data_IF_758917770372
#
_entry.id   IF_758917770372
#
_cell.length_a   1.000
_cell.length_b   1.000
_cell.length_c   1.000
_cell.angle_alpha   90.00
_cell.angle_beta   90.00
_cell.angle_gamma   90.00
#
_symmetry.space_group_name_H-M   'P 1'
#
loop_
_entity.id
_entity.type
_entity.pdbx_description
1 polymer ?
#
# COMPACT_ATOMS: atom_id res chain seq x y z
N UNK A 1 63.00 48.64 10.84
CA UNK A 1 63.29 47.41 11.71
C UNK A 1 61.88 46.97 12.60
N UNK A 2 61.46 46.39 12.14
CA UNK A 2 61.30 45.06 12.09
C UNK A 2 60.44 43.85 13.27
N UNK A 3 59.02 43.95 13.19
CA UNK A 3 58.42 43.28 14.25
C UNK A 3 58.23 41.98 13.65
N UNK A 4 58.61 41.04 13.57
CA UNK A 4 57.94 39.69 12.89
C UNK A 4 57.16 39.05 13.44
N UNK A 5 56.25 39.11 12.47
CA UNK A 5 54.79 38.01 12.76
C UNK A 5 54.92 36.45 13.87
N UNK A 6 55.00 36.25 14.86
CA UNK A 6 55.37 34.93 15.50
C UNK A 6 54.43 34.00 14.65
N UNK A 7 55.21 33.06 13.72
CA UNK A 7 54.44 31.78 12.91
C UNK A 7 54.10 31.17 13.88
N UNK A 8 52.91 31.16 14.02
CA UNK A 8 52.01 29.79 14.93
C UNK A 8 52.55 28.14 14.25
N UNK A 9 52.84 27.23 15.37
CA UNK A 9 53.36 26.22 15.02
C UNK A 9 52.62 25.15 14.36
N UNK A 10 52.99 24.63 13.22
CA UNK A 10 52.80 23.73 11.88
C UNK A 10 52.27 22.59 13.21
N UNK A 11 52.20 22.68 13.90
CA UNK A 11 51.39 21.26 15.16
C UNK A 11 50.06 21.76 15.21
N UNK A 12 50.18 23.36 15.29
CA UNK A 12 48.55 23.58 15.85
C UNK A 12 47.70 23.89 14.65
N UNK A 13 48.47 24.09 13.85
CA UNK A 13 47.57 24.44 12.46
C UNK A 13 46.84 23.20 12.11
N UNK A 14 47.51 21.89 12.26
CA UNK A 14 47.50 20.65 11.55
C UNK A 14 45.75 20.06 12.45
N UNK A 15 46.12 20.78 14.01
CA UNK A 15 44.71 19.89 14.81
C UNK A 15 43.69 20.93 14.84
N UNK A 16 43.78 21.87 14.44
CA UNK A 16 42.70 23.20 13.90
C UNK A 16 41.82 22.77 12.79
N UNK A 17 42.65 22.76 11.67
CA UNK A 17 42.15 22.00 10.47
C UNK A 17 41.56 20.46 10.39
N UNK A 18 42.21 19.74 11.49
CA UNK A 18 40.88 18.25 11.94
C UNK A 18 40.09 18.81 12.54
N UNK A 19 39.76 19.25 12.95
CA UNK A 19 38.22 19.93 14.45
C UNK A 19 37.79 20.50 13.41
N UNK A 20 38.10 21.76 12.82
CA UNK A 20 36.98 22.18 11.51
C UNK A 20 36.70 21.26 10.31
N UNK A 21 37.35 20.44 9.90
CA UNK A 21 36.85 19.51 8.83
C UNK A 21 36.36 18.82 9.69
N UNK A 22 36.02 18.04 10.90
CA UNK A 22 35.52 17.40 11.64
C UNK A 22 33.93 18.06 11.75
N UNK A 23 33.93 18.99 12.26
CA UNK A 23 33.07 19.90 12.55
C UNK A 23 32.22 20.13 11.22
N UNK A 24 32.84 20.37 10.15
CA UNK A 24 31.99 20.45 8.88
C UNK A 24 31.49 19.25 8.19
N UNK A 25 32.05 18.43 8.64
CA UNK A 25 31.54 17.09 8.16
C UNK A 25 30.11 16.85 9.05
N UNK A 26 30.58 16.90 10.26
CA UNK A 26 29.55 16.62 10.71
C UNK A 26 27.95 17.39 11.01
N UNK A 27 28.68 18.73 10.63
CA UNK A 27 26.97 19.71 10.48
C UNK A 27 26.77 19.25 8.80
N UNK A 28 27.86 19.09 7.94
CA UNK A 28 26.98 18.32 6.71
C UNK A 28 26.31 17.50 6.51
N UNK A 29 26.45 16.18 7.54
CA UNK A 29 26.08 14.91 7.85
C UNK A 29 24.18 15.03 8.58
N UNK A 30 24.44 16.22 9.32
CA UNK A 30 23.67 16.68 10.38
C UNK A 30 22.59 17.17 8.98
N UNK A 31 22.91 18.13 8.43
CA UNK A 31 22.19 18.94 7.44
C UNK A 31 21.57 18.00 6.46
N UNK A 32 22.79 16.92 5.98
CA UNK A 32 21.87 15.90 4.60
C UNK A 32 20.59 15.10 5.20
N UNK A 33 21.01 14.68 6.40
CA UNK A 33 19.82 13.71 7.60
C UNK A 33 18.82 14.31 7.54
N UNK A 34 19.03 15.55 8.32
CA UNK A 34 17.52 16.86 8.11
C UNK A 34 17.19 17.07 7.15
N UNK A 35 17.47 17.41 5.94
CA UNK A 35 16.82 17.44 4.58
C UNK A 35 16.38 15.85 4.02
N UNK A 36 16.53 15.20 4.42
CA UNK A 36 16.41 13.51 4.08
C UNK A 36 15.27 13.67 5.13
N UNK A 37 14.91 13.60 6.06
CA UNK A 37 14.09 13.67 6.98
C UNK A 37 12.79 14.98 7.17
N UNK A 38 13.23 15.77 6.43
CA UNK A 38 12.31 17.15 6.03
C UNK A 38 11.70 16.79 5.28
N UNK A 39 11.79 16.21 3.81
CA UNK A 39 11.49 15.88 2.47
C UNK A 39 10.64 14.81 2.68
N UNK A 40 10.72 13.65 3.79
CA UNK A 40 9.46 12.71 4.00
C UNK A 40 8.27 12.76 4.75
N UNK A 41 8.93 13.95 5.90
CA UNK A 41 7.59 14.52 6.63
C UNK A 41 6.49 14.56 6.06
N UNK A 42 5.63 15.04 5.30
CA UNK A 42 4.48 15.38 5.06
C UNK A 42 3.91 13.93 4.13
N UNK A 43 4.94 13.05 3.93
CA UNK A 43 4.06 11.87 2.87
C UNK A 43 4.24 10.67 3.92
N UNK A 44 5.14 10.68 4.71
CA UNK A 44 5.19 9.61 6.12
C UNK A 44 3.62 10.28 6.96
N UNK A 45 3.66 11.41 7.05
CA UNK A 45 1.82 12.26 7.99
C UNK A 45 0.74 11.34 6.94
N UNK A 46 0.96 11.63 5.73
CA UNK A 46 0.32 10.94 4.93
C UNK A 46 -0.46 9.56 5.16
N UNK A 47 1.07 8.90 5.02
CA UNK A 47 0.90 7.33 4.41
C UNK A 47 0.87 6.87 6.28
N UNK A 48 0.78 7.32 7.09
CA UNK A 48 0.33 7.10 8.87
C UNK A 48 -1.13 7.41 9.03
N UNK A 49 -1.72 8.59 8.67
CA UNK A 49 -3.18 9.35 8.44
C UNK A 49 -3.86 8.04 7.28
N UNK A 50 -3.25 7.18 6.29
CA UNK A 50 -4.20 6.69 5.05
C UNK A 50 -3.99 5.05 5.87
N UNK A 51 -3.04 4.75 6.73
CA UNK A 51 -2.96 3.19 6.93
C UNK A 51 -3.93 3.76 8.88
N UNK A 52 -3.94 4.83 9.61
CA UNK A 52 -5.08 4.86 10.53
C UNK A 52 -6.19 5.28 10.28
N UNK A 53 -6.81 5.67 8.85
CA UNK A 53 -8.17 6.01 8.53
C UNK A 53 -8.77 4.21 7.97
N UNK A 54 -7.59 3.69 7.21
CA UNK A 54 -8.30 2.00 6.61
C UNK A 54 -8.32 1.05 7.91
N UNK A 55 -7.57 1.11 8.82
CA UNK A 55 -7.89 0.46 9.87
C UNK A 55 -8.51 0.45 10.49
N UNK A 56 -8.57 1.61 10.89
CA UNK A 56 -10.60 2.57 11.93
C UNK A 56 -11.37 2.07 11.05
N UNK A 57 -11.51 2.42 9.88
CA UNK A 57 -12.48 2.18 8.93
C UNK A 57 -12.92 1.03 8.71
N UNK A 58 -11.71 -0.05 8.40
CA UNK A 58 -12.57 -1.78 8.77
C UNK A 58 -12.94 -2.47 9.97
N UNK A 59 -12.33 -1.97 10.86
CA UNK A 59 -12.70 -1.99 12.58
C UNK A 59 -14.12 -2.00 12.23
N UNK A 60 -14.59 -0.04 12.11
CA UNK A 60 -15.88 0.26 12.25
C UNK A 60 -16.83 -0.33 11.45
N UNK A 61 -16.44 -1.20 10.51
CA UNK A 61 -17.44 -1.85 9.51
C UNK A 61 -17.69 -3.18 9.69
N UNK A 62 -16.83 -3.80 11.18
CA UNK A 62 -16.87 -5.45 10.92
C UNK A 62 -18.05 -5.80 10.90
N UNK A 63 -18.98 -5.05 11.76
CA UNK A 63 -20.61 -5.52 12.15
C UNK A 63 -21.39 -5.42 11.15
N UNK A 64 -20.93 -4.54 10.10
CA UNK A 64 -21.85 -3.98 9.16
C UNK A 64 -21.95 -4.83 7.61
N UNK A 65 -22.79 -6.10 7.59
CA UNK A 65 -22.67 -6.67 6.46
C UNK A 65 -22.80 -5.87 5.04
N UNK A 66 -23.23 -4.93 5.45
CA UNK A 66 -23.86 -3.94 3.93
C UNK A 66 -22.00 -2.93 3.29
N UNK A 67 -21.54 -3.28 4.56
CA UNK A 67 -19.54 -2.64 4.13
C UNK A 67 -18.63 -3.30 4.33
N UNK A 68 -19.25 -4.87 4.56
CA UNK A 68 -18.09 -6.00 4.25
C UNK A 68 -17.04 -5.80 3.28
N UNK A 69 -15.95 -5.83 3.16
CA UNK A 69 -14.60 -5.78 2.09
C UNK A 69 -14.80 -4.46 1.39
N UNK A 70 -15.42 -3.41 2.16
CA UNK A 70 -15.35 -2.34 1.22
C UNK A 70 -14.35 -1.31 1.84
N UNK A 71 -12.72 -1.37 1.09
CA UNK A 71 -11.82 -1.31 1.98
C UNK A 71 -10.73 -0.53 0.64
N UNK A 72 -9.88 0.65 1.14
CA UNK A 72 -9.09 1.28 -0.06
C UNK A 72 -7.91 0.24 0.12
N UNK A 73 -7.81 -0.35 0.83
CA UNK A 73 -6.36 -1.15 0.91
C UNK A 73 -5.65 -1.53 -0.44
N UNK A 74 -6.61 -2.76 -0.84
CA UNK A 74 -6.52 -3.20 -2.49
C UNK A 74 -6.06 -2.53 -3.51
N UNK A 75 -6.62 -1.37 -4.09
CA UNK A 75 -6.35 0.00 -4.35
C UNK A 75 -5.27 0.54 -4.28
N UNK A 76 -4.98 0.94 -3.22
CA UNK A 76 -4.12 1.71 -2.36
C UNK A 76 -2.73 0.73 -2.51
N UNK A 77 -2.70 -0.16 -2.45
CA UNK A 77 -1.53 -1.22 -2.92
C UNK A 77 -0.97 -1.17 -4.48
N UNK A 78 -2.08 -1.61 -5.38
CA UNK A 78 -1.82 -1.24 -6.70
C UNK A 78 -1.46 0.02 -7.16
N UNK A 79 -2.00 0.88 -6.77
CA UNK A 79 -1.56 2.26 -7.22
C UNK A 79 -0.65 2.80 -6.23
N UNK A 80 -0.20 1.95 -5.49
CA UNK A 80 1.18 2.70 -4.73
C UNK A 80 2.22 2.11 -5.88
N UNK A 81 2.22 0.86 -6.29
CA UNK A 81 3.26 0.15 -7.34
C UNK A 81 2.89 1.21 -8.78
N UNK A 82 1.75 1.31 -9.11
CA UNK A 82 1.54 2.46 -10.45
C UNK A 82 2.42 3.88 -10.12
N UNK A 83 2.70 4.36 -9.21
CA UNK A 83 2.78 5.79 -9.22
C UNK A 83 3.73 6.02 -8.26
N UNK A 84 4.19 5.53 -7.10
CA UNK A 84 4.99 5.83 -5.82
C UNK A 84 6.54 5.19 -6.45
N UNK A 85 7.39 5.97 -6.80
CA UNK A 85 8.80 5.55 -6.91
C UNK A 85 9.60 4.97 -5.61
N UNK A 86 8.79 5.24 -4.30
CA UNK A 86 9.32 5.11 -3.48
C UNK A 86 8.93 3.23 -2.53
N UNK A 87 9.51 2.37 -3.00
CA UNK A 87 9.16 1.20 -2.84
C UNK A 87 8.67 0.90 -1.09
N UNK A 88 9.00 1.44 -0.17
CA UNK A 88 8.95 1.66 0.57
C UNK A 88 7.27 1.76 1.68
N UNK A 89 6.70 2.74 0.10
CA UNK A 89 5.18 3.39 0.68
C UNK A 89 4.58 2.23 -0.42
N UNK A 90 4.87 1.09 -0.77
CA UNK A 90 3.95 -0.07 -1.26
C UNK A 90 3.56 -0.86 0.08
N UNK A 91 4.70 -0.78 1.11
CA UNK A 91 4.36 -1.84 2.52
C UNK A 91 3.36 -1.54 2.84
N UNK A 92 3.05 0.16 2.83
CA UNK A 92 1.84 1.20 3.76
C UNK A 92 0.66 -0.11 3.99
N UNK A 93 -0.17 -0.60 2.40
CA UNK A 93 -1.13 -1.03 2.86
C UNK A 93 -1.09 -2.44 3.11
N UNK A 94 -0.26 -2.98 3.47
CA UNK A 94 0.34 -3.97 4.39
C UNK A 94 0.23 -3.98 5.57
N UNK A 95 0.91 -3.01 5.81
CA UNK A 95 0.85 -3.02 7.54
C UNK A 95 -0.77 -2.83 8.11
N UNK A 96 -1.41 -1.54 7.42
CA UNK A 96 -2.21 -1.07 7.65
C UNK A 96 -3.42 -3.30 7.62
N UNK A 97 -3.15 -3.79 6.48
CA UNK A 97 -4.46 -5.23 6.44
C UNK A 97 -3.28 -6.13 7.56
N UNK A 98 -2.45 -6.30 7.58
CA UNK A 98 -2.25 -7.42 9.27
C UNK A 98 -2.35 -6.45 10.07
N UNK A 99 -2.43 -5.39 10.63
CA UNK A 99 -2.87 -4.73 12.00
C UNK A 99 -4.32 -4.80 12.19
N UNK A 100 -5.39 -4.39 10.92
CA UNK A 100 -6.37 -4.57 10.93
C UNK A 100 -7.35 -6.33 11.30
N UNK A 101 -6.01 -7.11 10.28
CA UNK A 101 -6.72 -8.48 10.55
C UNK A 101 -6.36 -9.01 11.66
N UNK A 102 -5.19 -8.65 13.01
CA UNK A 102 -5.05 -9.00 13.91
C UNK A 102 -6.44 -8.74 14.86
N UNK A 103 -7.44 -7.76 14.78
CA UNK A 103 -8.14 -7.65 15.48
C UNK A 103 -9.66 -8.02 14.79
N UNK A 104 -9.81 -8.41 13.59
CA UNK A 104 -10.89 -8.50 12.83
C UNK A 104 -11.48 -10.33 12.51
N UNK A 105 -10.01 -10.97 12.55
CA UNK A 105 -9.57 -12.27 12.90
C UNK A 105 -9.66 -12.67 14.19
N UNK A 106 -10.11 -12.06 15.35
CA UNK A 106 -10.01 -12.49 16.99
C UNK A 106 -11.42 -12.24 17.29
N UNK A 107 -11.74 -11.14 16.43
CA UNK A 107 -13.35 -10.83 16.50
C UNK A 107 -14.39 -11.92 15.90
N UNK A 108 -14.04 -12.34 14.57
CA UNK A 108 -14.94 -13.30 13.83
C UNK A 108 -14.61 -14.81 15.11
N UNK A 109 -13.40 -15.22 15.30
CA UNK A 109 -13.36 -16.53 16.36
C UNK A 109 -14.05 -16.24 17.43
N UNK A 110 -14.03 -15.31 18.34
CA UNK A 110 -14.73 -14.96 19.33
C UNK A 110 -16.12 -15.02 19.04
N UNK A 111 -16.63 -14.10 17.78
CA UNK A 111 -18.20 -14.08 17.64
C UNK A 111 -18.84 -15.37 16.88
N UNK A 112 -18.08 -15.81 15.97
CA UNK A 112 -18.47 -16.94 14.92
C UNK A 112 -18.07 -18.45 15.16
N UNK A 113 -16.84 -18.46 15.72
CA UNK A 113 -16.21 -19.58 16.09
C UNK A 113 -15.52 -19.89 15.05
N UNK A 114 -15.23 -19.33 13.76
CA UNK A 114 -14.64 -19.60 13.18
C UNK A 114 -13.23 -18.73 12.84
N UNK A 115 -12.44 -19.82 13.05
CA UNK A 115 -10.66 -19.90 13.46
C UNK A 115 -9.67 -19.03 12.19
N UNK A 116 -9.15 -18.13 12.22
CA UNK A 116 -8.22 -18.12 11.18
C UNK A 116 -6.93 -18.90 11.39
N UNK A 117 -6.28 -19.41 9.74
CA UNK A 117 -5.53 -19.92 9.51
C UNK A 117 -4.73 -18.96 9.00
N UNK A 118 -3.02 -19.37 9.22
CA UNK A 118 -1.43 -18.76 8.92
C UNK A 118 -1.93 -18.80 7.35
N UNK A 119 -1.79 -19.68 6.90
CA UNK A 119 -1.89 -19.76 5.20
C UNK A 119 -3.22 -19.17 5.08
N UNK A 120 -4.27 -19.01 5.31
CA UNK A 120 -5.38 -17.79 4.72
C UNK A 120 -4.46 -16.24 4.68
N UNK A 121 -4.11 -15.84 5.75
CA UNK A 121 -3.47 -15.13 5.58
C UNK A 121 -2.32 -14.85 5.33
N UNK A 122 -1.24 -15.67 4.58
CA UNK A 122 0.02 -15.60 3.47
C UNK A 122 -0.58 -15.58 2.36
N UNK A 123 -1.77 -16.76 2.26
CA UNK A 123 -2.70 -16.49 1.09
C UNK A 123 -3.33 -14.94 0.93
N UNK A 124 -3.85 -13.91 1.27
CA UNK A 124 -4.62 -12.96 1.40
C UNK A 124 -2.93 -11.73 1.11
N UNK A 125 -1.90 -11.75 2.06
CA UNK A 125 -1.05 -11.07 1.30
C UNK A 125 -0.43 -11.67 0.51
N UNK A 126 0.03 -12.83 -0.47
CA UNK A 126 0.52 -13.13 -1.18
C UNK A 126 -0.87 -12.52 -2.43
N UNK A 127 -2.14 -12.33 -2.26
CA UNK A 127 -3.06 -11.69 -3.18
C UNK A 127 -2.75 -10.11 -3.06
N UNK A 128 -2.42 -9.40 -2.19
CA UNK A 128 -1.83 -8.24 -1.91
C UNK A 128 -0.40 -7.82 -2.88
N UNK A 129 0.47 -8.89 -2.12
CA UNK A 129 1.66 -8.92 -3.78
C UNK A 129 1.32 -9.05 -5.08
N UNK A 130 0.44 -9.78 -5.27
CA UNK A 130 -0.32 -9.90 -7.05
C UNK A 130 -0.77 -8.55 -7.53
N UNK A 131 -0.92 -7.67 -6.31
CA UNK A 131 -1.55 -6.54 -6.92
C UNK A 131 -0.24 -5.40 -6.99
N UNK A 132 0.81 -5.52 -6.86
CA UNK A 132 1.65 -5.26 -6.61
C UNK A 132 1.93 -5.33 -7.93
N UNK A 133 2.14 -6.61 -8.35
CA UNK A 133 2.52 -7.16 -9.75
C UNK A 133 1.65 -6.48 -11.10
N UNK A 134 0.42 -6.04 -10.42
CA UNK A 134 -0.16 -5.96 -11.71
C UNK A 134 -0.22 -4.02 -11.83
N UNK A 135 -0.16 -3.99 -11.00
CA UNK A 135 0.44 -1.74 -10.65
C UNK A 135 1.63 -1.92 -11.64
N UNK A 136 2.57 -2.64 -11.44
CA UNK A 136 4.04 -2.87 -11.84
C UNK A 136 3.96 -2.97 -13.68
N UNK A 137 2.88 -4.16 -14.00
CA UNK A 137 2.50 -4.34 -15.33
C UNK A 137 1.74 -3.18 -15.74
N UNK A 138 0.55 -2.78 -15.28
CA UNK A 138 0.28 -0.75 -15.39
C UNK A 138 1.51 0.41 -15.90
N UNK A 139 2.32 0.33 -14.58
CA UNK A 139 3.58 1.20 -14.65
C UNK A 139 4.05 0.91 -16.10
N UNK A 140 4.97 0.25 -16.71
CA UNK A 140 5.10 -0.33 -17.61
C UNK A 140 4.83 0.88 -18.95
N UNK A 141 3.06 1.03 -19.66
CA UNK A 141 2.27 1.10 -20.26
C UNK A 141 1.06 2.14 -19.26
N UNK A 142 1.55 3.78 -18.92
CA UNK A 142 0.47 3.53 -18.20
C UNK A 142 -0.86 4.70 -19.10
N UNK A 143 -2.29 4.56 -18.90
CA UNK A 143 -2.96 4.96 -19.19
C UNK A 143 -4.34 4.46 -18.58
N UNK A 144 -5.37 5.64 -18.70
CA UNK A 144 -6.80 5.40 -18.09
C UNK A 144 -7.10 3.99 -18.42
N UNK A 145 -7.15 3.70 -19.51
CA UNK A 145 -7.41 2.37 -20.04
C UNK A 145 -6.73 0.96 -19.52
N UNK A 146 -5.47 1.22 -19.27
CA UNK A 146 -4.82 0.16 -18.52
C UNK A 146 -4.66 0.10 -16.59
N UNK A 147 -4.70 1.20 -16.31
CA UNK A 147 -5.62 1.41 -15.21
C UNK A 147 -6.82 0.87 -14.43
N UNK A 148 -8.13 0.85 -15.24
CA UNK A 148 -9.09 0.71 -14.96
C UNK A 148 -9.07 -1.37 -15.34
N UNK A 149 -8.74 -1.73 -16.50
CA UNK A 149 -8.52 -3.25 -16.56
C UNK A 149 -7.55 -3.42 -15.53
N UNK A 150 -6.35 -2.77 -15.34
CA UNK A 150 -5.78 -3.83 -14.21
C UNK A 150 -6.50 -3.76 -12.62
N UNK A 151 -7.45 -2.92 -12.09
CA UNK A 151 -8.21 -2.40 -11.21
C UNK A 151 -9.42 -3.77 -11.48
N UNK A 152 -9.95 -3.73 -12.67
CA UNK A 152 -11.26 -5.11 -12.79
C UNK A 152 -10.21 -6.40 -12.80
N UNK A 153 -8.82 -6.37 -13.05
CA UNK A 153 -8.54 -7.78 -13.38
C UNK A 153 -8.03 -7.99 -11.90
N UNK A 154 -7.37 -7.35 -11.30
CA UNK A 154 -6.70 -7.50 -9.78
C UNK A 154 -8.11 -7.82 -8.87
N UNK A 155 -9.24 -6.83 -8.98
CA UNK A 155 -10.36 -7.68 -8.29
C UNK A 155 -10.60 -8.74 -8.25
N UNK A 156 -11.08 -9.34 -9.50
CA UNK A 156 -11.27 -10.57 -9.67
C UNK A 156 -10.43 -11.69 -9.75
N UNK A 157 -9.33 -11.78 -9.99
CA UNK A 157 -8.07 -12.41 -9.60
C UNK A 157 -8.17 -12.62 -7.90
N UNK A 158 -8.40 -11.39 -6.92
CA UNK A 158 -8.23 -11.71 -5.42
C UNK A 158 -9.71 -12.26 -5.48
N UNK A 159 -10.68 -12.05 -6.21
CA UNK A 159 -12.09 -13.17 -5.66
C UNK A 159 -12.25 -14.42 -5.88
N UNK A 160 -11.48 -14.65 -7.51
CA UNK A 160 -11.54 -16.41 -7.76
C UNK A 160 -10.60 -16.67 -6.58
N UNK A 161 -9.18 -16.35 -6.33
CA UNK A 161 -8.25 -17.00 -5.55
C UNK A 161 -8.21 -17.24 -4.26
N UNK A 162 -9.05 -15.91 -3.22
CA UNK A 162 -9.71 -15.95 -2.07
C UNK A 162 -10.80 -17.44 -2.09
N UNK A 163 -11.82 -17.55 -2.54
CA UNK A 163 -13.10 -18.33 -2.70
C UNK A 163 -12.21 -19.52 -2.89
N UNK A 164 -11.71 -19.63 -4.09
CA UNK A 164 -11.20 -21.10 -4.33
C UNK A 164 -10.09 -21.75 -3.53
N UNK A 165 -9.37 -21.10 -2.52
CA UNK A 165 -8.72 -21.48 -1.25
C UNK A 165 -9.96 -21.57 -0.18
N UNK A 166 -11.20 -20.97 0.14
CA UNK A 166 -12.00 -21.07 0.68
C UNK A 166 -12.74 -22.60 0.19
N UNK A 167 -13.30 -22.65 -0.80
CA UNK A 167 -13.87 -24.20 -1.33
C UNK A 167 -12.54 -25.18 -1.32
N UNK A 168 -11.22 -25.09 -1.01
CA UNK A 168 -10.26 -26.52 -0.76
C UNK A 168 -9.68 -26.64 0.51
N UNK A 169 -9.80 -25.33 1.48
CA UNK A 169 -9.78 -25.63 2.89
C UNK A 169 -10.79 -25.95 3.69
N UNK A 170 -12.36 -25.53 3.73
CA UNK A 170 -13.49 -25.49 4.02
C UNK A 170 -13.77 -26.51 3.81
N UNK A 171 -14.46 -27.45 4.87
CA UNK A 171 -14.85 -28.94 4.66
C UNK A 171 -16.37 -28.69 4.55
N UNK A 172 -16.98 -27.49 4.83
CA UNK A 172 -18.62 -26.69 4.50
C UNK A 172 -18.74 -27.29 3.25
N UNK A 173 -17.94 -27.35 2.07
CA UNK A 173 -17.87 -27.51 0.46
C UNK A 173 -17.86 -28.71 0.16
N UNK A 174 -18.55 -29.34 -1.05
CA UNK A 174 -18.22 -30.17 -1.74
C UNK A 174 -16.61 -29.98 -2.21
N UNK A 175 -15.81 -30.65 -2.54
CA UNK A 175 -14.46 -30.98 -3.52
C UNK A 175 -14.73 -31.51 -4.53
N UNK A 176 -15.98 -30.59 -5.31
CA UNK A 176 -16.52 -30.82 -6.57
C UNK A 176 -16.99 -29.54 -7.08
N UNK A 177 -17.28 -29.38 -8.77
CA UNK A 177 -17.38 -28.35 -9.41
C UNK A 177 -18.63 -27.49 -8.92
N UNK A 178 -19.29 -28.39 -8.06
CA UNK A 178 -21.15 -28.04 -7.73
C UNK A 178 -20.27 -26.92 -6.05
N UNK A 179 -19.66 -27.48 -5.83
CA UNK A 179 -19.00 -27.27 -3.99
C UNK A 179 -18.00 -25.45 -4.93
N UNK A 180 -17.32 -25.84 -5.29
CA UNK A 180 -16.82 -24.63 -5.76
C UNK A 180 -17.50 -23.36 -6.55
N UNK A 181 -18.33 -23.84 -7.24
CA UNK A 181 -19.80 -23.23 -8.03
C UNK A 181 -20.66 -22.08 -6.69
N UNK A 182 -20.78 -22.89 -5.62
CA UNK A 182 -21.09 -22.51 -4.38
C UNK A 182 -20.29 -21.82 -3.87
N UNK A 183 -18.83 -21.69 -3.58
CA UNK A 183 -18.16 -20.66 -3.19
C UNK A 183 -17.69 -19.46 -3.89
N UNK A 184 -17.97 -19.58 -5.07
CA UNK A 184 -17.57 -18.68 -5.71
C UNK A 184 -19.73 -17.51 -6.13
N UNK A 185 -20.31 -18.16 -5.61
CA UNK A 185 -21.70 -17.72 -5.55
C UNK A 185 -22.43 -16.96 -3.80
N UNK A 186 -22.49 -18.45 -3.71
CA UNK A 186 -23.58 -18.07 -2.38
C UNK A 186 -22.79 -18.05 -1.20
N UNK A 187 -21.58 -18.78 -1.38
CA UNK A 187 -20.65 -19.15 -0.15
C UNK A 187 -21.31 -20.42 1.12
N UNK A 188 -21.12 -19.71 2.24
CA UNK A 188 -21.81 -20.07 3.63
C UNK A 188 -23.18 -19.65 3.52
N UNK A 189 -24.39 -20.25 3.59
CA UNK A 189 -25.77 -19.60 3.93
C UNK A 189 -25.77 -18.96 5.38
N UNK A 190 -25.12 -19.11 6.52
CA UNK A 190 -24.66 -18.62 7.84
C UNK A 190 -24.58 -16.83 7.44
N UNK A 191 -24.01 -16.77 6.14
CA UNK A 191 -23.39 -15.04 5.87
C UNK A 191 -23.82 -14.65 4.65
N UNK A 192 -23.88 -13.32 4.63
CA UNK A 192 -24.21 -12.82 2.94
C UNK A 192 -23.73 -13.56 2.10
N UNK A 193 -23.69 -13.89 0.49
CA UNK A 193 -23.48 -14.54 -0.44
C UNK A 193 -22.03 -13.90 -0.72
N UNK A 194 -20.90 -15.13 -1.34
CA UNK A 194 -20.14 -14.17 -1.87
C UNK A 194 -19.84 -13.53 -2.83
N UNK A 195 -20.94 -13.27 -3.64
CA UNK A 195 -21.39 -12.54 -4.26
C UNK A 195 -21.37 -10.72 -4.22
N UNK A 196 -21.64 -10.63 -2.90
CA UNK A 196 -21.96 -9.68 -2.20
C UNK A 196 -20.56 -9.34 -1.90
N UNK A 197 -19.90 -9.37 -1.31
CA UNK A 197 -18.62 -9.37 -0.47
C UNK A 197 -17.31 -8.65 -1.95
N UNK A 198 -17.85 -9.54 -3.43
CA UNK A 198 -17.20 -9.30 -4.21
C UNK A 198 -17.43 -8.05 -4.83
N UNK A 199 -18.62 -8.24 -5.00
CA UNK A 199 -19.45 -6.18 -4.88
C UNK A 199 -18.81 -5.18 -4.83
N UNK A 200 -18.42 -5.12 -3.48
CA UNK A 200 -18.19 -4.50 -2.13
C UNK A 200 -16.70 -4.09 -2.77
N UNK A 201 -15.78 -5.47 -2.56
CA UNK A 201 -14.76 -4.91 -3.11
C UNK A 201 -14.20 -4.66 -4.25
N UNK A 202 -14.74 -4.60 -5.20
CA UNK A 202 -14.88 -4.32 -7.07
C UNK A 202 -15.46 -3.04 -6.64
N UNK A 203 -16.50 -2.57 -6.02
CA UNK A 203 -17.00 -1.20 -6.28
C UNK A 203 -15.86 -0.13 -5.29
N UNK A 204 -15.14 -1.01 -4.31
CA UNK A 204 -14.51 0.07 -3.38
C UNK A 204 -13.01 0.09 -4.39
N UNK A 205 -12.39 -1.01 -4.64
CA UNK A 205 -11.40 -0.44 -5.53
C UNK A 205 -11.20 0.08 -7.22
N UNK A 206 -12.76 -0.08 -7.64
CA UNK A 206 -12.67 1.07 -8.59
C UNK A 206 -12.79 2.57 -8.15
N UNK A 207 -13.44 2.88 -7.12
CA UNK A 207 -13.83 4.06 -6.28
C UNK A 207 -12.22 4.57 -5.97
N UNK A 208 -11.71 4.01 -4.97
CA UNK A 208 -10.62 3.90 -4.72
C UNK A 208 -8.90 4.23 -5.44
N UNK A 209 -9.34 3.85 -6.46
CA UNK A 209 -8.01 3.94 -7.64
C UNK A 209 -8.42 5.08 -8.32
N UNK A 210 -9.79 5.16 -8.80
CA UNK A 210 -10.71 6.33 -9.21
C UNK A 210 -9.57 8.02 -8.49
N UNK A 211 -9.96 8.01 -7.27
CA UNK A 211 -10.11 9.04 -6.31
C UNK A 211 -8.45 9.17 -6.02
N UNK A 212 -7.59 7.81 -5.83
CA UNK A 212 -6.12 8.00 -5.69
C UNK A 212 -5.43 8.74 -7.01
N UNK A 213 -5.85 8.17 -8.01
CA UNK A 213 -5.71 8.60 -9.62
C UNK A 213 -5.51 9.62 -10.27
N UNK A 214 -6.71 10.53 -9.62
CA UNK A 214 -7.12 11.74 -9.83
C UNK A 214 -6.25 12.12 -9.02
N UNK A 215 -6.34 12.32 -7.68
CA UNK A 215 -5.29 13.26 -6.79
C UNK A 215 -4.29 13.31 -7.15
N UNK A 216 -3.37 11.77 -7.75
CA UNK A 216 -1.76 12.30 -8.17
C UNK A 216 -1.85 12.72 -9.36
N UNK A 217 -2.51 12.69 -10.40
CA UNK A 217 -2.87 13.33 -12.03
C UNK A 217 -2.82 15.08 -11.22
N UNK A 218 -3.83 15.55 -10.37
CA UNK A 218 -3.81 16.71 -10.18
C UNK A 218 -2.84 17.37 -9.29
N UNK A 219 -2.04 16.53 -8.71
CA UNK A 219 -0.75 17.30 -7.52
C UNK A 219 0.49 16.97 -8.77
N UNK A 220 0.41 16.15 -9.88
CA UNK A 220 1.31 16.35 -10.65
C UNK A 220 1.26 18.02 -11.92
N UNK A 221 -0.38 17.71 -12.03
CA UNK A 221 -0.66 19.11 -12.65
C UNK A 221 -0.35 20.57 -11.87
N UNK A 222 0.00 20.40 -10.89
CA UNK A 222 0.23 21.66 -9.52
C UNK A 222 1.51 21.95 -9.33
N UNK A 223 2.28 20.87 -9.60
CA UNK A 223 3.75 20.64 -9.56
C UNK A 223 4.28 20.94 -11.15
N UNK A 224 3.64 21.03 -11.82
CA UNK A 224 3.73 21.41 -13.60
C UNK A 224 4.64 20.18 -13.73
N UNK A 225 4.40 19.05 -13.61
CA UNK A 225 4.42 17.52 -13.83
C UNK A 225 3.79 16.92 -14.88
N UNK A 226 4.69 16.65 -16.14
CA UNK A 226 3.51 15.58 -17.15
C UNK A 226 2.74 14.48 -16.36
N UNK A 227 1.56 14.47 -16.98
CA UNK A 227 0.47 13.67 -16.26
C UNK A 227 1.00 12.31 -16.86
N UNK A 228 1.04 10.91 -15.86
CA UNK A 228 1.41 9.87 -15.80
C UNK A 228 0.81 9.00 -16.56
N UNK A 229 -0.81 9.19 -16.72
CA UNK A 229 -1.94 8.85 -17.71
C UNK A 229 -2.29 9.14 -19.07
N UNK A 230 -1.95 10.71 -19.17
CA UNK A 230 -1.93 11.30 -20.84
C UNK A 230 -1.49 10.32 -21.77
N UNK A 231 -2.30 10.31 -22.68
CA UNK A 231 -1.68 9.50 -24.04
C UNK A 231 -0.22 10.87 -24.39
N UNK A 232 0.56 10.20 -24.70
CA UNK A 232 1.55 10.68 -25.36
C UNK A 232 1.58 11.26 -26.96
N UNK A 233 0.74 12.54 -27.28
CA UNK A 233 0.97 12.68 -28.72
C UNK A 233 2.37 12.51 -29.17
N UNK A 234 1.83 11.49 -29.79
CA UNK A 234 3.56 11.18 -30.50
C UNK A 234 3.44 12.78 -31.50
N UNK A 235 4.36 13.85 -31.82
CA UNK A 235 4.50 13.82 -32.67
C UNK A 235 5.42 13.61 -33.83
#
# INVERSE_FOLDING_TARGET
MGSLRSALPITRIRSIGRKIRGEDTAKRTKKSVHFIFSSYHPCMLLALALIVLSIAWRIATVDLPALSNFTPLMALTFCSAVYLRDKRLWLVPFVALILSDLYIDRHYAATFHYEWSLAGAVLRAACFAAAIGFGLMVARRRSWLNLLSGTIGGSLFFYLVTNTASWIGDVAYTHDPAGWWQAMTIGHPEFPPTLWFFRNTFVSDLVFTGIFSIAMEWAALRARRESLLAKRVTA
#
